data_IF_793530893091
#
_entry.id   IF_793530893091
#
_cell.length_a   1.000
_cell.length_b   1.000
_cell.length_c   1.000
_cell.angle_alpha   90.00
_cell.angle_beta   90.00
_cell.angle_gamma   90.00
#
_symmetry.space_group_name_H-M   'P 1'
#
loop_
_entity.id
_entity.type
_entity.pdbx_description
1 polymer ?
#
# COMPACT_ATOMS: atom_id res chain seq x y z
N UNK A 1 -5.30 -22.75 -1.54
CA UNK A 1 -5.32 -22.02 -3.03
C UNK A 1 -4.58 -20.24 -2.00
N UNK A 2 -3.61 -19.88 -3.00
CA UNK A 2 -3.10 -18.39 -2.66
C UNK A 2 -4.25 -17.67 -2.52
N UNK A 3 -4.52 -16.45 -1.81
CA UNK A 3 -5.48 -15.53 -1.67
C UNK A 3 -4.43 -14.58 -1.89
N UNK A 4 -5.40 -12.90 -2.12
CA UNK A 4 -4.17 -12.01 -2.54
C UNK A 4 -4.67 -10.96 -1.84
N UNK A 5 -3.25 -10.03 -0.89
CA UNK A 5 -2.84 -9.17 0.27
C UNK A 5 -2.81 -7.80 -0.66
N UNK A 6 -3.54 -7.06 0.10
CA UNK A 6 -3.97 -5.51 -0.49
C UNK A 6 -3.62 -4.32 0.89
N UNK A 7 -2.55 -4.02 0.51
CA UNK A 7 -1.36 -3.05 2.02
C UNK A 7 -1.58 -1.56 1.12
N UNK A 8 -2.23 -0.64 1.86
CA UNK A 8 -2.25 0.69 1.52
C UNK A 8 -1.72 1.29 2.92
N UNK A 9 -0.66 2.58 2.36
CA UNK A 9 -0.53 3.63 2.90
C UNK A 9 -0.74 5.13 2.72
N UNK A 10 -1.53 6.01 3.28
CA UNK A 10 -2.13 7.25 2.28
C UNK A 10 -1.68 8.39 3.46
N UNK A 11 -1.10 9.29 2.52
CA UNK A 11 -0.88 10.71 3.53
C UNK A 11 -2.37 11.34 3.44
N UNK A 12 -2.95 11.99 3.91
CA UNK A 12 -3.95 12.62 4.06
C UNK A 12 -3.52 13.82 4.46
N UNK A 13 -4.43 14.81 4.21
CA UNK A 13 -5.05 16.24 4.94
C UNK A 13 -6.08 16.51 4.96
N UNK A 14 -6.40 17.18 6.09
CA UNK A 14 -7.85 17.44 6.66
C UNK A 14 -8.06 19.43 6.19
N UNK A 15 -8.86 19.07 4.80
CA UNK A 15 -8.86 20.57 4.44
C UNK A 15 -9.39 22.28 5.59
N UNK A 16 -10.05 21.39 5.84
CA UNK A 16 -11.48 22.47 6.89
C UNK A 16 -9.83 22.70 8.27
N UNK A 17 -9.19 21.89 8.93
CA UNK A 17 -8.37 21.80 9.70
C UNK A 17 -7.13 22.20 9.82
N UNK A 18 -6.59 21.73 8.54
CA UNK A 18 -4.86 21.71 8.14
C UNK A 18 -4.42 20.84 8.82
N UNK A 19 -5.02 19.93 9.37
CA UNK A 19 -4.54 18.29 10.34
C UNK A 19 -3.93 17.74 9.08
N UNK A 20 -2.76 17.19 8.94
CA UNK A 20 -1.91 16.14 8.24
C UNK A 20 -2.27 14.40 9.53
N UNK A 21 -1.93 13.60 8.30
CA UNK A 21 -1.79 12.69 8.90
C UNK A 21 -1.54 11.07 8.09
N UNK A 22 -1.16 10.08 8.34
CA UNK A 22 -1.17 8.62 7.33
C UNK A 22 -2.09 7.75 7.78
N UNK A 23 -3.05 7.01 6.96
CA UNK A 23 -3.81 6.06 7.24
C UNK A 23 -3.18 4.89 6.40
N UNK A 24 -3.21 3.74 6.77
CA UNK A 24 -2.98 2.87 6.52
C UNK A 24 -3.88 1.48 6.63
N UNK A 25 -4.56 0.60 5.75
CA UNK A 25 -5.25 -0.40 5.74
C UNK A 25 -4.46 -1.54 5.16
N UNK A 26 -5.00 -2.61 5.46
CA UNK A 26 -4.30 -4.31 5.07
C UNK A 26 -5.83 -5.16 5.13
N UNK A 27 -6.29 -5.83 3.56
CA UNK A 27 -7.30 -6.57 2.58
C UNK A 27 -6.48 -7.65 2.72
N UNK A 28 -7.08 -8.43 3.15
CA UNK A 28 -7.17 -9.88 2.89
C UNK A 28 -8.07 -10.43 2.16
N UNK A 29 -7.83 -11.32 0.72
CA UNK A 29 -9.02 -11.66 0.01
C UNK A 29 -9.07 -13.41 0.51
N UNK A 30 -8.45 -13.87 0.94
CA UNK A 30 -8.65 -15.28 1.55
C UNK A 30 -9.10 -16.37 0.20
N UNK A 31 -8.69 -15.78 -1.02
CA UNK A 31 -9.45 -16.81 -2.07
C UNK A 31 -8.07 -15.90 -3.05
N UNK A 32 -7.56 -16.74 -4.29
CA UNK A 32 -7.05 -16.29 -5.50
C UNK A 32 -8.70 -15.80 -6.27
N UNK A 33 -8.29 -14.63 -6.31
CA UNK A 33 -9.53 -13.59 -7.18
C UNK A 33 -9.85 -14.36 -8.60
N UNK A 34 -8.88 -15.23 -8.85
CA UNK A 34 -8.64 -16.32 -10.44
C UNK A 34 -8.53 -15.56 -11.07
N UNK A 35 -7.79 -14.35 -11.38
CA UNK A 35 -7.26 -13.05 -12.38
C UNK A 35 -5.87 -14.26 -11.41
N UNK A 36 -4.85 -14.90 -12.63
CA UNK A 36 -3.21 -14.72 -12.24
C UNK A 36 -3.25 -12.93 -12.02
N UNK A 37 -2.90 -12.47 -11.11
CA UNK A 37 -2.04 -10.92 -10.77
C UNK A 37 -1.27 -10.75 -12.09
N UNK A 38 -1.51 -10.33 -12.70
CA UNK A 38 -0.47 -9.52 -13.90
C UNK A 38 0.01 -8.45 -12.87
N UNK A 39 0.87 -8.17 -12.28
CA UNK A 39 1.06 -7.53 -11.70
C UNK A 39 1.27 -6.05 -11.82
N UNK A 40 1.28 -5.89 -12.97
CA UNK A 40 0.76 -4.58 -13.81
C UNK A 40 -0.02 -3.63 -13.44
N UNK A 41 -0.22 -2.50 -13.86
CA UNK A 41 -0.97 -1.47 -13.88
C UNK A 41 -2.57 -1.88 -13.45
N UNK A 42 -2.90 -2.57 -14.55
CA UNK A 42 -4.31 -3.22 -14.57
C UNK A 42 -4.68 -3.67 -13.56
N UNK A 43 -3.95 -4.50 -13.01
CA UNK A 43 -4.34 -5.43 -11.82
C UNK A 43 -4.68 -5.07 -10.45
N UNK A 44 -3.56 -3.91 -10.35
CA UNK A 44 -3.59 -3.11 -9.38
C UNK A 44 -4.94 -2.68 -8.68
N UNK A 45 -5.22 -1.64 -9.48
CA UNK A 45 -6.37 -0.63 -9.62
C UNK A 45 -7.38 -1.63 -9.85
N UNK A 46 -7.44 -2.49 -10.46
CA UNK A 46 -9.03 -3.50 -10.61
C UNK A 46 -8.97 -3.86 -9.19
N UNK A 47 -7.78 -4.46 -8.24
CA UNK A 47 -7.72 -5.01 -6.70
C UNK A 47 -8.37 -4.03 -6.05
N UNK A 48 -7.56 -3.01 -6.18
CA UNK A 48 -8.39 -1.92 -5.07
C UNK A 48 -9.67 -1.39 -5.37
N UNK A 49 -9.85 -1.44 -6.48
CA UNK A 49 -11.82 -0.77 -6.80
C UNK A 49 -12.78 -1.93 -6.93
N UNK A 50 -12.01 -2.94 -7.39
CA UNK A 50 -13.39 -4.11 -7.85
C UNK A 50 -13.26 -5.61 -6.92
N UNK A 51 -12.15 -5.46 -6.67
CA UNK A 51 -12.20 -6.43 -5.26
C UNK A 51 -11.33 -5.55 -4.06
N UNK A 52 -12.19 -5.11 -2.95
CA UNK A 52 -11.33 -4.71 -2.17
C UNK A 52 -10.75 -5.65 -0.93
N UNK A 53 -11.41 -6.95 -0.77
CA UNK A 53 -10.64 -7.32 0.06
C UNK A 53 -11.83 -7.45 1.60
N UNK A 54 -11.63 -8.24 2.59
CA UNK A 54 -11.63 -8.07 3.95
C UNK A 54 -10.71 -7.29 4.67
N UNK A 55 -10.94 -6.16 5.26
CA UNK A 55 -9.75 -5.45 6.07
C UNK A 55 -9.74 -5.61 7.34
N UNK A 56 -8.45 -6.60 7.37
CA UNK A 56 -7.99 -6.94 8.61
C UNK A 56 -7.60 -6.02 9.36
N UNK A 57 -7.16 -5.44 8.92
CA UNK A 57 -6.38 -4.25 10.04
C UNK A 57 -6.40 -2.87 9.58
N UNK A 58 -6.35 -1.88 10.25
CA UNK A 58 -5.80 -0.56 9.84
C UNK A 58 -5.17 0.21 11.28
N UNK A 59 -4.87 1.52 10.39
CA UNK A 59 -3.61 2.16 11.16
C UNK A 59 -3.79 3.78 11.11
N UNK A 60 -4.82 4.27 11.85
CA UNK A 60 -5.27 5.55 11.21
C UNK A 60 -4.95 7.22 12.27
N UNK A 61 -3.80 8.09 11.35
CA UNK A 61 -3.55 9.26 12.11
C UNK A 61 -4.88 10.04 12.22
N UNK A 62 -5.66 10.11 10.92
CA UNK A 62 -6.86 11.08 10.59
C UNK A 62 -8.02 9.97 10.49
N UNK A 63 -9.55 10.40 11.21
CA UNK A 63 -10.25 9.94 10.83
C UNK A 63 -10.88 10.28 9.60
N UNK A 64 -11.34 9.25 8.62
CA UNK A 64 -12.29 9.21 7.54
C UNK A 64 -13.14 9.95 7.62
N UNK A 65 -13.21 10.88 6.15
CA UNK A 65 -14.61 11.39 5.97
C UNK A 65 -13.86 13.11 5.47
N UNK A 66 -13.93 13.62 4.04
CA UNK A 66 -13.30 14.95 4.08
C UNK A 66 -11.92 15.40 3.64
N UNK A 67 -11.05 14.00 4.14
CA UNK A 67 -9.72 14.07 3.97
C UNK A 67 -8.82 14.30 2.26
N UNK A 68 -8.31 15.11 2.29
CA UNK A 68 -7.68 15.32 0.72
C UNK A 68 -6.35 14.28 0.78
N UNK A 69 -6.17 13.32 -0.13
CA UNK A 69 -5.45 12.01 -0.08
C UNK A 69 -3.70 13.06 -0.86
N UNK A 70 -2.72 13.44 -0.58
CA UNK A 70 -1.68 14.15 -0.68
C UNK A 70 -0.79 13.30 -1.98
N UNK A 71 -0.31 11.50 -0.72
CA UNK A 71 0.52 10.83 -1.70
C UNK A 71 -0.47 9.12 -1.22
N UNK A 72 -0.06 8.22 -1.94
CA UNK A 72 -0.22 6.95 -1.29
C UNK A 72 0.59 6.07 -1.86
N UNK A 73 0.91 4.73 -0.88
CA UNK A 73 1.58 3.49 -1.42
C UNK A 73 0.70 2.32 -1.60
N UNK A 74 0.77 1.86 -2.53
CA UNK A 74 -0.38 0.59 -2.55
C UNK A 74 1.07 -0.79 -2.80
N UNK A 75 0.68 -1.98 -2.18
CA UNK A 75 1.07 -2.90 -1.90
C UNK A 75 0.37 -3.82 -2.30
N UNK A 76 1.07 -5.11 -3.17
CA UNK A 76 -0.08 -5.79 -3.68
C UNK A 76 0.86 -7.14 -3.75
N UNK A 77 0.08 -8.60 -2.74
CA UNK A 77 1.11 -9.61 -2.86
C UNK A 77 -0.16 -10.77 -2.84
N UNK A 78 0.69 -11.94 -3.24
CA UNK A 78 0.08 -13.07 -2.53
C UNK A 78 -0.56 -13.23 -1.41
N UNK A 79 -1.51 -13.74 -0.32
CA UNK A 79 -2.07 -14.13 0.78
C UNK A 79 -0.59 -14.95 1.95
N UNK A 80 -0.16 -16.15 0.66
CA UNK A 80 0.88 -16.97 1.32
C UNK A 80 2.80 -15.88 1.29
N UNK A 81 2.33 -14.49 0.97
CA UNK A 81 3.98 -14.44 0.42
C UNK A 81 4.11 -14.03 1.86
N UNK A 82 5.83 -14.69 1.87
CA UNK A 82 6.65 -14.94 3.34
C UNK A 82 6.81 -13.54 4.24
N UNK A 83 6.37 -13.16 5.53
CA UNK A 83 6.61 -11.73 5.98
C UNK A 83 8.07 -11.42 5.46
N UNK A 84 9.47 -12.16 5.16
CA UNK A 84 10.37 -11.55 4.94
C UNK A 84 10.62 -10.77 3.84
N UNK A 85 9.62 -11.66 2.44
CA UNK A 85 9.81 -11.38 1.64
C UNK A 85 9.41 -9.94 1.08
N UNK A 86 8.37 -9.69 1.70
CA UNK A 86 6.96 -8.36 2.18
C UNK A 86 8.12 -7.12 2.58
N UNK A 87 8.71 -7.41 3.70
CA UNK A 87 9.31 -6.42 4.46
C UNK A 87 10.84 -6.25 3.28
N UNK A 88 11.41 -7.18 2.49
CA UNK A 88 12.61 -7.13 1.78
C UNK A 88 12.28 -6.47 0.61
N UNK A 89 11.02 -6.77 0.08
CA UNK A 89 10.42 -5.84 -1.10
C UNK A 89 10.27 -4.14 -0.86
N UNK A 90 9.55 -4.28 0.45
CA UNK A 90 9.10 -2.71 0.88
C UNK A 90 10.62 -1.78 1.02
N UNK A 91 11.78 -2.31 1.94
CA UNK A 91 13.01 -1.46 1.98
C UNK A 91 13.62 -1.55 0.90
N UNK A 92 13.72 -2.62 0.07
CA UNK A 92 14.68 -2.09 -1.31
C UNK A 92 14.11 -1.30 -2.40
N UNK A 93 12.70 -1.11 -1.85
CA UNK A 93 12.22 0.29 -2.73
C UNK A 93 12.66 1.81 -2.43
N UNK A 94 14.18 2.18 -3.16
CA UNK A 94 15.08 2.88 -2.89
C UNK A 94 14.72 4.90 -3.64
N UNK A 95 13.91 4.80 -4.49
CA UNK A 95 13.48 5.71 -5.30
C UNK A 95 11.92 5.30 -5.86
N UNK A 96 11.53 6.56 -5.54
CA UNK A 96 10.02 6.62 -6.72
C UNK A 96 9.79 5.85 -8.04
N UNK A 97 8.75 5.34 -8.56
CA UNK A 97 9.17 4.73 -9.32
C UNK A 97 8.43 5.80 -10.48
N UNK A 98 8.53 6.01 -11.66
CA UNK A 98 7.94 6.76 -12.42
C UNK A 98 6.37 7.06 -12.20
N UNK A 99 5.55 8.36 -12.80
CA UNK A 99 4.67 8.09 -12.91
C UNK A 99 3.80 7.30 -13.22
N UNK A 100 2.79 6.16 -12.93
CA UNK A 100 2.20 4.93 -13.42
C UNK A 100 2.77 3.79 -13.73
N UNK A 101 4.44 3.76 -12.81
CA UNK A 101 5.17 2.62 -13.21
C UNK A 101 4.74 1.71 -12.09
N UNK A 102 4.68 0.22 -11.94
CA UNK A 102 4.39 -0.72 -11.12
C UNK A 102 5.87 -1.55 -10.87
N UNK A 103 6.01 -1.39 -9.97
CA UNK A 103 7.46 -1.85 -9.20
C UNK A 103 7.31 -3.06 -8.70
N UNK A 104 7.76 -4.70 -9.21
CA UNK A 104 7.97 -5.42 -8.59
C UNK A 104 9.07 -6.55 -7.93
N UNK A 105 8.89 -6.75 -6.71
CA UNK A 105 10.13 -7.48 -6.56
C UNK A 105 9.44 -8.64 -5.43
N UNK A 106 10.28 -9.68 -5.58
CA UNK A 106 9.83 -11.01 -4.63
C UNK A 106 8.50 -11.57 -4.85
N UNK A 107 7.81 -11.08 -5.71
CA UNK A 107 6.07 -11.16 -5.97
C UNK A 107 5.46 -10.25 -5.41
N UNK A 108 5.69 -9.23 -4.78
CA UNK A 108 5.39 -8.14 -4.27
C UNK A 108 5.56 -7.23 -5.22
N UNK A 109 4.18 -6.52 -5.66
CA UNK A 109 4.15 -5.45 -6.71
C UNK A 109 3.40 -3.80 -6.16
N UNK A 110 3.95 -2.68 -6.05
CA UNK A 110 4.09 -1.81 -5.49
C UNK A 110 3.90 -0.46 -6.64
N UNK A 111 2.87 0.19 -6.09
CA UNK A 111 2.30 1.09 -6.88
C UNK A 111 2.66 2.60 -5.87
N UNK A 112 2.65 3.53 -6.31
CA UNK A 112 3.51 5.29 -5.82
C UNK A 112 2.88 6.37 -6.53
N UNK A 113 1.58 7.10 -5.70
CA UNK A 113 1.34 8.46 -6.48
C UNK A 113 1.42 9.49 -5.76
N UNK A 114 2.15 9.92 -6.06
CA UNK A 114 1.73 11.99 -5.38
C UNK A 114 1.44 12.35 -6.48
N UNK A 115 0.24 13.75 -5.40
CA UNK A 115 0.15 14.51 -6.23
C UNK A 115 0.59 15.89 -6.64
N UNK A 116 0.60 16.24 -8.19
CA UNK A 116 1.11 16.95 -8.68
C UNK A 116 0.99 18.29 -7.73
N UNK A 117 0.45 18.44 -6.95
CA UNK A 117 0.35 19.74 -5.90
C UNK A 117 1.58 19.71 -4.79
N UNK A 118 2.22 18.59 -4.65
CA UNK A 118 3.69 18.66 -4.32
C UNK A 118 5.00 18.74 -5.09
N UNK A 119 5.54 19.43 -4.52
CA UNK A 119 7.02 19.62 -5.41
C UNK A 119 7.89 18.38 -5.65
N UNK A 120 8.53 18.80 -6.90
CA UNK A 120 8.99 17.19 -7.56
C UNK A 120 10.23 16.35 -6.29
N UNK A 121 10.97 17.55 -5.68
CA UNK A 121 11.68 17.29 -4.64
C UNK A 121 10.81 16.13 -3.71
N UNK A 122 10.34 16.68 -3.17
CA UNK A 122 9.38 15.68 -2.16
C UNK A 122 9.06 14.35 -2.37
N UNK A 123 9.17 14.01 -3.15
CA UNK A 123 8.06 12.59 -4.14
C UNK A 123 9.09 11.72 -3.29
N UNK A 124 10.74 11.68 -3.49
CA UNK A 124 11.36 10.76 -3.02
C UNK A 124 11.23 10.45 -1.02
N UNK A 125 10.75 11.74 -0.51
CA UNK A 125 10.85 12.07 0.90
C UNK A 125 9.10 11.30 0.98
N UNK A 126 8.33 11.24 -0.06
CA UNK A 126 6.83 11.08 0.51
C UNK A 126 6.66 9.95 0.46
N UNK A 127 7.53 9.05 -0.90
CA UNK A 127 7.70 7.40 -0.26
C UNK A 127 8.48 6.54 0.90
N UNK A 128 9.38 7.88 1.55
CA UNK A 128 9.71 7.05 2.28
C UNK A 128 8.88 6.99 3.72
N UNK A 129 8.36 8.44 3.91
CA UNK A 129 7.40 8.52 4.96
C UNK A 129 6.10 7.50 5.02
N UNK A 130 5.70 7.08 4.02
CA UNK A 130 4.68 5.82 3.74
C UNK A 130 5.65 4.31 3.85
N UNK A 131 6.39 4.47 3.66
CA UNK A 131 7.29 3.20 3.49
C UNK A 131 7.81 2.89 5.34
N UNK A 132 8.32 4.13 5.88
CA UNK A 132 8.70 4.06 7.27
C UNK A 132 7.34 3.35 8.01
N UNK A 133 6.09 3.97 8.05
CA UNK A 133 5.06 3.89 8.28
C UNK A 133 4.35 2.82 8.20
N UNK A 134 4.29 1.99 7.36
CA UNK A 134 4.45 0.66 7.08
C UNK A 134 4.83 -0.57 7.59
N UNK A 135 6.23 -0.26 7.85
CA UNK A 135 7.32 -0.79 8.65
C UNK A 135 7.11 -0.56 10.33
N UNK A 136 6.71 0.41 10.68
CA UNK A 136 6.19 0.70 12.34
C UNK A 136 5.19 -0.21 12.46
N UNK A 137 4.16 -0.42 11.41
CA UNK A 137 3.17 -0.81 11.46
C UNK A 137 3.31 -2.71 11.21
N UNK A 138 4.56 -2.82 10.67
CA UNK A 138 4.63 -4.05 10.45
C UNK A 138 4.09 -5.55 11.45
N UNK A 139 4.42 -5.25 12.90
CA UNK A 139 4.28 -6.14 13.63
C UNK A 139 2.65 -6.64 14.07
N UNK A 140 2.02 -5.31 13.32
CA UNK A 140 0.46 -5.88 12.98
C UNK A 140 0.30 -7.06 11.80
N UNK A 141 0.45 -6.04 10.95
CA UNK A 141 0.39 -6.46 9.69
C UNK A 141 0.65 -7.74 9.71
N UNK A 142 2.11 -8.37 9.84
CA UNK A 142 2.58 -10.07 10.33
C UNK A 142 1.37 -10.43 11.39
N UNK A 143 0.85 -10.02 12.03
CA UNK A 143 -0.07 -11.10 12.30
C UNK A 143 -1.40 -11.53 11.72
N UNK A 144 -1.63 -10.42 11.17
CA UNK A 144 -3.07 -10.65 10.54
C UNK A 144 -2.51 -11.85 9.07
N UNK A 145 -1.37 -12.15 8.59
CA UNK A 145 -0.71 -12.75 7.99
C UNK A 145 -1.15 -14.57 8.40
N UNK A 146 -1.70 -15.25 7.40
CA UNK A 146 -1.71 -16.62 7.79
C UNK A 146 -0.45 -17.31 7.49
N UNK A 147 -0.79 -18.35 8.85
CA UNK A 147 0.60 -18.73 9.01
C UNK A 147 1.12 -19.81 8.03
N UNK A 148 2.19 -19.69 7.31
CA UNK A 148 2.66 -20.09 6.41
C UNK A 148 3.43 -21.79 6.59
#
# INVERSE_FOLDING_TARGET
>A
MSGTMYLTAQRVTNPTTGATGINCFLHLHGRSLGITPDWRFDDVNRISNQYPGEKTASKTDLSPGGNRVLSYLEIVSEDTTKPSDLLEAITAFAEPPNPDEVVTRNDVSMFFFCSQALPHEYRANELDVLKNRILEWAPEILRELPAI
#
